data_IF_552100289933
#
_entry.id   IF_552100289933
#
_cell.length_a   1.000
_cell.length_b   1.000
_cell.length_c   1.000
_cell.angle_alpha   90.00
_cell.angle_beta   90.00
_cell.angle_gamma   90.00
#
_symmetry.space_group_name_H-M   'P 1'
#
loop_
_entity.id
_entity.type
_entity.pdbx_description
1 polymer ?
#
# COMPACT_ATOMS: atom_id res chain seq x y z
N UNK A 1 -1.53 17.12 26.32
CA UNK A 1 -2.61 16.78 25.21
C UNK A 1 -2.46 15.14 25.52
N UNK A 2 -4.15 14.91 25.86
CA UNK A 2 -4.12 13.03 25.56
C UNK A 2 -3.60 12.73 24.23
N UNK A 3 -3.22 11.39 24.17
CA UNK A 3 -3.07 11.26 22.68
C UNK A 3 -4.46 10.47 21.63
N UNK A 4 -4.46 11.07 20.50
CA UNK A 4 -5.93 11.15 20.02
C UNK A 4 -5.30 10.54 18.25
N UNK A 5 -6.52 10.53 17.40
CA UNK A 5 -5.94 10.33 16.19
C UNK A 5 -5.39 11.68 15.23
N UNK A 6 -5.56 12.64 16.03
CA UNK A 6 -5.18 13.94 15.08
C UNK A 6 -4.14 14.04 15.30
N UNK A 7 -3.42 13.67 16.80
CA UNK A 7 -2.25 14.00 17.10
C UNK A 7 -1.09 12.62 16.43
N UNK A 8 -1.75 11.45 16.30
CA UNK A 8 -1.08 10.38 15.65
C UNK A 8 -1.11 10.89 13.84
N UNK A 9 -1.91 11.12 13.27
CA UNK A 9 -1.71 12.04 11.82
C UNK A 9 -0.79 13.15 11.88
N UNK A 10 -1.04 14.06 12.86
CA UNK A 10 0.52 14.79 12.81
C UNK A 10 1.74 14.32 12.97
N UNK A 11 1.67 13.46 14.01
CA UNK A 11 3.37 12.82 13.89
C UNK A 11 3.46 12.14 12.56
N UNK A 12 2.45 10.99 12.01
CA UNK A 12 2.88 10.61 10.84
C UNK A 12 3.25 11.82 9.47
N UNK A 13 2.30 13.06 9.28
CA UNK A 13 2.97 13.50 8.30
C UNK A 13 4.01 14.03 8.34
N UNK A 14 4.77 14.53 10.28
CA UNK A 14 6.16 14.88 10.24
C UNK A 14 6.91 13.70 9.75
N UNK A 15 6.51 12.51 10.14
CA UNK A 15 7.77 11.51 9.53
C UNK A 15 7.31 11.10 7.69
N UNK A 16 6.70 11.48 7.66
CA UNK A 16 6.90 11.44 5.93
C UNK A 16 7.61 12.82 5.21
N UNK A 17 7.37 14.24 5.97
CA UNK A 17 8.37 15.68 5.71
C UNK A 17 9.98 14.93 5.60
N UNK A 18 10.08 14.26 7.26
CA UNK A 18 11.43 13.93 7.69
C UNK A 18 12.43 12.94 6.62
N UNK A 19 11.29 12.20 6.20
CA UNK A 19 12.10 10.92 4.80
C UNK A 19 11.92 11.77 3.31
N UNK A 20 11.37 12.78 3.64
CA UNK A 20 11.32 14.11 2.19
C UNK A 20 10.43 14.06 1.62
N UNK A 21 9.01 13.36 1.56
CA UNK A 21 8.06 13.47 1.34
C UNK A 21 6.62 14.56 1.74
N UNK A 22 7.06 16.00 0.94
CA UNK A 22 6.27 16.53 0.89
C UNK A 22 5.01 16.46 0.64
N UNK A 23 4.45 15.95 -0.57
CA UNK A 23 3.30 15.60 -1.24
C UNK A 23 2.82 14.70 -0.45
N UNK A 24 3.38 13.74 0.53
CA UNK A 24 2.95 12.78 1.32
C UNK A 24 2.05 13.15 2.45
N UNK A 25 3.14 14.14 3.07
CA UNK A 25 3.01 14.88 4.13
C UNK A 25 1.28 16.09 4.26
N UNK A 26 1.39 16.41 2.88
CA UNK A 26 0.80 17.28 2.69
C UNK A 26 -1.13 16.61 2.80
N UNK A 27 -1.27 16.00 1.92
CA UNK A 27 -2.32 14.78 1.98
C UNK A 27 -2.51 13.93 3.73
N UNK A 28 -1.78 13.75 4.22
CA UNK A 28 -2.39 13.36 5.84
C UNK A 28 -2.71 14.79 6.45
N UNK A 29 -2.15 15.60 6.09
CA UNK A 29 -2.59 17.35 6.77
C UNK A 29 -4.35 17.46 6.33
N UNK A 30 -4.39 17.52 5.22
CA UNK A 30 -5.18 17.77 4.36
C UNK A 30 -6.74 16.39 4.77
N UNK A 31 -6.35 15.37 5.04
CA UNK A 31 -7.05 14.27 5.50
C UNK A 31 -6.96 15.06 6.93
N UNK A 32 -6.65 15.29 7.50
CA UNK A 32 -6.47 15.59 9.03
C UNK A 32 -7.82 16.87 9.17
N UNK A 33 -7.01 18.02 8.65
CA UNK A 33 -7.89 19.01 8.63
C UNK A 33 -9.56 18.90 8.12
N UNK A 34 -9.68 18.12 7.11
CA UNK A 34 -11.14 17.80 6.58
C UNK A 34 -11.98 17.06 7.55
N UNK A 35 -11.30 16.23 8.45
CA UNK A 35 -11.90 15.48 9.77
C UNK A 35 -11.37 15.63 10.84
N UNK A 36 -11.02 16.91 11.24
CA UNK A 36 -10.41 17.13 12.48
C UNK A 36 -10.92 17.31 13.55
N UNK A 37 -12.54 17.25 13.87
CA UNK A 37 -13.12 17.14 15.05
C UNK A 37 -13.70 15.88 15.06
N UNK A 38 -13.41 14.73 14.37
CA UNK A 38 -13.73 13.21 14.31
C UNK A 38 -12.58 12.67 14.76
N UNK A 39 -10.95 13.32 14.32
CA UNK A 39 -10.13 12.44 14.67
C UNK A 39 -9.41 13.03 16.41
N UNK A 40 -9.93 14.09 16.79
CA UNK A 40 -9.57 15.04 18.18
C UNK A 40 -10.14 13.95 19.39
N UNK A 41 -11.51 13.29 18.89
CA UNK A 41 -12.33 12.75 19.49
C UNK A 41 -12.15 11.24 19.57
N UNK A 42 -11.28 10.77 18.30
CA UNK A 42 -10.97 9.09 18.53
C UNK A 42 -9.25 8.81 19.02
N UNK A 43 -9.46 7.69 19.66
CA UNK A 43 -8.12 7.23 20.09
C UNK A 43 -7.09 6.83 18.86
N UNK A 44 -5.70 6.64 19.20
CA UNK A 44 -4.91 6.39 18.44
C UNK A 44 -5.15 5.12 17.65
N UNK A 45 -4.96 4.82 16.60
CA UNK A 45 -4.94 3.23 15.75
C UNK A 45 -3.54 2.75 16.05
N UNK A 46 -3.78 1.59 16.39
CA UNK A 46 -2.99 0.60 16.65
C UNK A 46 -2.92 -0.13 15.22
N UNK A 47 -2.07 -0.17 14.32
CA UNK A 47 -2.25 -0.67 12.63
C UNK A 47 -1.78 -1.93 13.13
N UNK A 48 -2.52 -2.98 12.49
CA UNK A 48 -2.28 -4.04 11.78
C UNK A 48 -1.59 -4.45 10.79
N UNK A 49 -1.20 -3.79 9.94
CA UNK A 49 -1.04 -3.12 8.49
C UNK A 49 0.10 -1.98 8.55
N UNK A 50 1.65 -1.74 8.54
CA UNK A 50 1.85 -0.73 8.26
C UNK A 50 1.64 -0.40 6.79
N UNK A 51 2.50 0.97 6.15
CA UNK A 51 2.93 0.92 4.79
C UNK A 51 4.00 0.13 4.29
N UNK A 52 4.97 -0.20 5.06
CA UNK A 52 6.11 -1.27 5.26
C UNK A 52 5.53 -2.28 4.78
N UNK A 53 4.43 -2.97 5.91
CA UNK A 53 3.88 -4.34 5.28
C UNK A 53 3.10 -4.44 4.63
N UNK A 54 2.08 -3.44 3.92
CA UNK A 54 1.45 -3.72 2.83
C UNK A 54 2.77 -3.41 1.69
N UNK A 55 3.57 -2.79 2.03
CA UNK A 55 4.50 -3.20 0.47
C UNK A 55 5.47 -4.46 0.07
N UNK A 56 5.73 -5.17 1.70
CA UNK A 56 6.65 -6.01 1.72
C UNK A 56 5.60 -7.53 1.46
N UNK A 57 4.70 -6.97 2.00
CA UNK A 57 2.96 -8.27 1.88
C UNK A 57 2.98 -8.41 0.23
N UNK A 58 2.90 -6.90 -0.27
CA UNK A 58 2.34 -7.40 -1.91
C UNK A 58 3.23 -7.97 -2.85
N UNK A 59 5.16 -7.35 -2.14
CA UNK A 59 5.96 -8.20 -3.14
C UNK A 59 6.31 -9.53 -2.70
N UNK A 60 5.72 -9.48 -1.47
CA UNK A 60 6.12 -11.18 -0.78
C UNK A 60 5.05 -12.17 -1.91
N UNK A 61 4.04 -11.74 -2.11
CA UNK A 61 2.66 -12.51 -2.60
C UNK A 61 3.40 -13.02 -4.13
N UNK A 62 4.05 -11.59 -4.85
CA UNK A 62 4.56 -11.69 -6.51
C UNK A 62 5.82 -12.92 -6.20
N UNK A 63 6.30 -12.83 -5.11
CA UNK A 63 7.48 -13.77 -4.83
C UNK A 63 6.97 -15.07 -4.86
N UNK A 64 6.39 -15.27 -3.94
CA UNK A 64 5.81 -16.65 -3.92
C UNK A 64 5.41 -17.33 -5.09
N UNK A 65 4.87 -16.73 -6.37
CA UNK A 65 4.26 -17.34 -7.62
C UNK A 65 5.29 -16.86 -8.05
N UNK A 66 6.57 -16.96 -7.78
CA UNK A 66 8.06 -17.11 -9.10
C UNK A 66 8.32 -15.86 -9.75
N UNK A 67 7.56 -14.49 -9.09
CA UNK A 67 8.06 -13.09 -10.09
C UNK A 67 9.52 -12.57 -8.95
N UNK A 68 10.62 -12.56 -9.59
CA UNK A 68 12.03 -12.01 -8.55
C UNK A 68 11.56 -10.40 -9.09
N UNK A 69 10.83 -10.20 -10.15
CA UNK A 69 10.74 -8.78 -10.09
C UNK A 69 9.50 -8.08 -10.82
N UNK A 70 8.69 -7.54 -9.36
CA UNK A 70 7.64 -6.78 -9.94
C UNK A 70 7.36 -5.22 -10.52
N UNK A 71 7.04 -5.27 -11.62
CA UNK A 71 6.68 -3.86 -12.45
C UNK A 71 6.18 -2.84 -11.29
N UNK A 72 6.54 -1.70 -11.29
CA UNK A 72 6.36 -0.77 -10.08
C UNK A 72 4.91 -0.83 -10.52
N UNK A 73 4.04 -0.49 -12.01
CA UNK A 73 2.81 -0.05 -12.40
C UNK A 73 2.00 -1.74 -11.39
N UNK A 74 2.53 -2.61 -11.86
CA UNK A 74 1.56 -3.90 -11.09
C UNK A 74 1.61 -3.68 -9.73
N UNK A 75 2.72 -3.09 -9.06
CA UNK A 75 3.05 -3.38 -7.47
C UNK A 75 1.43 -2.30 -7.24
N UNK A 76 1.57 -0.75 -7.82
CA UNK A 76 0.69 0.09 -7.11
C UNK A 76 -0.86 -0.20 -7.27
N UNK A 77 -0.78 -0.97 -8.55
CA UNK A 77 -2.45 -1.53 -8.50
C UNK A 77 -2.64 -2.81 -7.80
N UNK A 78 -2.22 -3.55 -7.47
CA UNK A 78 -2.02 -4.44 -6.67
C UNK A 78 -1.83 -3.90 -5.53
N UNK A 79 -1.04 -3.21 -4.83
CA UNK A 79 -1.19 -2.33 -3.35
C UNK A 79 -2.45 -1.65 -3.22
N UNK A 80 -3.49 -1.10 -3.95
CA UNK A 80 -4.36 -0.59 -3.83
C UNK A 80 -5.63 -1.39 -3.37
N UNK A 81 -5.70 -2.58 -4.40
CA UNK A 81 -7.03 -3.51 -4.16
C UNK A 81 -6.42 -4.32 -2.80
N UNK A 82 -4.80 -4.47 -2.92
CA UNK A 82 -5.01 -5.49 -1.35
C UNK A 82 -5.21 -4.50 -0.31
N UNK A 83 -5.16 -2.83 -0.08
CA UNK A 83 -5.38 -2.66 0.75
C UNK A 83 -6.81 -2.31 1.11
N UNK A 84 -7.50 -2.57 0.06
CA UNK A 84 -9.13 -2.09 -0.20
C UNK A 84 -9.46 -3.78 0.77
N UNK A 85 -9.64 -5.13 0.54
CA UNK A 85 -9.27 -6.10 0.90
C UNK A 85 -9.32 -6.22 1.88
N UNK A 86 -8.02 -5.94 2.29
CA UNK A 86 -7.01 -6.02 4.05
C UNK A 86 -8.20 -5.18 5.04
N UNK A 87 -8.63 -3.92 4.45
CA UNK A 87 -9.03 -2.68 5.00
C UNK A 87 -10.95 -3.73 5.36
N UNK A 88 -11.22 -4.32 4.54
CA UNK A 88 -12.22 -4.61 3.86
C UNK A 88 -12.75 -5.96 5.58
N UNK A 89 -11.72 -6.86 5.73
CA UNK A 89 -11.80 -7.79 6.43
C UNK A 89 -11.67 -6.90 8.23
N UNK A 90 -11.83 -5.81 8.04
CA UNK A 90 -11.36 -5.15 9.70
C UNK A 90 -9.86 -5.40 9.97
N UNK A 91 -9.39 -5.15 9.32
CA UNK A 91 -7.92 -5.28 9.58
C UNK A 91 -7.12 -3.42 9.78
N UNK A 92 -6.83 -2.70 10.27
CA UNK A 92 -6.06 -1.37 10.58
C UNK A 92 -5.20 -1.29 9.80
N UNK A 93 -5.38 -1.16 8.56
CA UNK A 93 -4.12 -0.73 7.46
C UNK A 93 -3.80 1.36 7.20
N UNK A 94 -2.91 1.24 7.74
CA UNK A 94 -2.22 2.56 7.52
C UNK A 94 -2.40 2.77 6.19
N UNK A 95 -3.00 4.03 5.80
CA UNK A 95 -3.58 4.29 4.97
C UNK A 95 -2.76 5.60 3.62
N UNK A 96 -2.12 4.50 2.62
CA UNK A 96 -1.30 4.85 1.71
C UNK A 96 -1.64 6.06 1.06
N UNK A 97 -2.79 6.51 0.79
CA UNK A 97 -3.61 7.67 -0.05
C UNK A 97 -2.81 8.13 -1.21
N UNK A 98 -3.94 6.58 -1.69
CA UNK A 98 -4.04 6.64 -3.03
C UNK A 98 -4.34 7.91 -3.90
N UNK A 99 -3.86 7.91 -5.06
CA UNK A 99 -4.21 8.72 -6.19
C UNK A 99 -4.48 8.10 -7.57
N UNK A 100 -5.77 8.62 -8.09
CA UNK A 100 -5.82 8.17 -9.33
C UNK A 100 -5.26 9.57 -10.32
N UNK A 101 -4.42 9.18 -11.05
CA UNK A 101 -3.47 9.73 -12.33
C UNK A 101 -3.50 9.54 -13.81
N UNK A 102 -4.81 9.74 -14.46
CA UNK A 102 -5.25 9.04 -15.35
C UNK A 102 -4.26 9.15 -16.53
N UNK A 103 -3.34 9.96 -16.92
CA UNK A 103 -2.57 10.18 -17.77
C UNK A 103 -1.59 10.07 -17.56
N UNK A 104 -0.89 9.67 -16.34
CA UNK A 104 0.72 9.09 -16.09
C UNK A 104 0.52 7.70 -16.24
N UNK A 105 2.00 7.03 -16.20
CA UNK A 105 2.36 5.74 -16.60
C UNK A 105 1.94 5.17 -15.31
N UNK A 106 1.81 5.47 -13.89
CA UNK A 106 0.94 4.74 -12.72
C UNK A 106 -0.09 5.36 -12.55
N UNK A 107 -0.69 5.22 -13.16
CA UNK A 107 -2.51 5.24 -13.12
C UNK A 107 -2.71 5.06 -11.58
N UNK A 108 -2.54 4.47 -10.78
CA UNK A 108 -3.17 4.29 -9.57
C UNK A 108 -1.30 5.19 -8.90
N UNK A 109 -1.00 5.62 -7.52
CA UNK A 109 -0.07 5.54 -6.87
C UNK A 109 -0.28 6.10 -5.64
N UNK A 110 0.46 6.58 -4.61
CA UNK A 110 0.83 6.52 -3.59
C UNK A 110 2.39 7.43 -3.15
N UNK A 111 2.31 8.67 -3.18
CA UNK A 111 3.34 9.29 -2.63
C UNK A 111 4.17 8.75 -1.17
N UNK A 112 3.10 8.39 -0.31
CA UNK A 112 3.77 7.81 0.51
C UNK A 112 4.62 6.14 0.58
N UNK A 113 4.01 5.76 -0.48
CA UNK A 113 4.50 4.42 -0.68
C UNK A 113 5.63 4.39 -1.52
N UNK A 114 5.99 5.18 -2.69
CA UNK A 114 7.20 5.63 -2.98
C UNK A 114 8.31 6.02 -1.88
N UNK A 115 7.79 6.60 -1.19
CA UNK A 115 8.97 7.20 -0.28
C UNK A 115 9.67 6.51 0.72
N UNK A 116 8.16 5.34 0.92
CA UNK A 116 8.78 3.98 1.81
C UNK A 116 9.43 2.92 1.31
N UNK A 117 9.30 2.56 0.05
CA UNK A 117 9.96 2.00 -1.02
C UNK A 117 11.35 2.59 -0.62
N UNK A 118 11.67 3.82 -0.92
CA UNK A 118 12.98 4.29 -1.13
C UNK A 118 13.56 4.42 0.69
N UNK A 119 12.95 3.70 1.59
CA UNK A 119 13.61 4.21 3.18
C UNK A 119 13.24 2.33 2.87
N UNK A 120 12.97 1.62 2.46
CA UNK A 120 13.57 0.10 2.52
C UNK A 120 14.24 -0.61 1.69
N UNK A 121 14.63 0.31 0.42
CA UNK A 121 15.93 0.13 -0.37
C UNK A 121 16.92 0.00 0.02
N UNK A 122 16.95 1.48 1.00
CA UNK A 122 18.33 2.04 1.69
C UNK A 122 18.38 1.11 2.86
N UNK A 123 17.80 0.66 3.38
CA UNK A 123 17.86 -0.64 4.85
C UNK A 123 17.98 -1.79 4.32
N UNK A 124 17.93 -2.25 3.22
CA UNK A 124 18.47 -3.39 2.44
C UNK A 124 17.41 -4.62 2.49
N UNK A 125 15.97 -4.12 2.34
CA UNK A 125 15.31 -4.81 2.48
C UNK A 125 14.36 -5.43 0.74
N UNK A 126 14.56 -4.15 -0.15
CA UNK A 126 14.39 -4.42 -1.42
C UNK A 126 15.57 -3.81 -2.32
N UNK A 127 15.66 -3.66 -3.57
CA UNK A 127 16.29 -2.88 -5.15
C UNK A 127 15.53 -2.32 -5.78
N UNK A 128 15.60 -1.47 -6.01
CA UNK A 128 14.42 -0.29 -7.50
C UNK A 128 15.43 -0.23 -8.41
N UNK A 129 14.91 -0.61 -9.17
CA UNK A 129 15.35 -0.49 -10.62
C UNK A 129 14.48 0.34 -11.12
N UNK A 130 14.64 1.00 -12.45
CA UNK A 130 13.80 2.12 -13.09
C UNK A 130 12.44 1.64 -12.75
N UNK A 131 11.63 0.81 -13.38
CA UNK A 131 10.55 0.15 -13.47
C UNK A 131 10.32 -1.12 -12.67
N UNK A 132 11.37 -1.84 -12.07
CA UNK A 132 10.96 -2.42 -10.95
C UNK A 132 11.06 -2.76 -9.88
N UNK A 133 10.97 -3.57 -8.88
CA UNK A 133 10.99 -3.42 -7.29
C UNK A 133 11.18 -5.29 -6.96
N UNK A 134 12.49 -5.27 -6.35
CA UNK A 134 12.94 -6.31 -6.37
C UNK A 134 13.14 -6.77 -4.70
N UNK A 135 12.54 -8.03 -4.11
CA UNK A 135 12.67 -8.15 -2.79
C UNK A 135 14.15 -8.78 -2.79
N UNK A 136 14.98 -8.21 -1.67
CA UNK A 136 16.09 -8.62 -0.83
C UNK A 136 16.29 -9.70 -0.08
N UNK A 137 16.82 -10.71 0.01
CA UNK A 137 16.74 -11.65 1.23
C UNK A 137 16.14 -11.30 2.82
N UNK A 138 16.25 -9.99 3.01
CA UNK A 138 15.76 -9.78 4.18
C UNK A 138 14.42 -8.89 3.95
N UNK A 139 13.70 -8.68 3.09
CA UNK A 139 12.19 -8.51 2.47
C UNK A 139 11.38 -9.77 2.07
N UNK A 140 12.42 -10.48 1.31
CA UNK A 140 11.78 -11.83 1.46
C UNK A 140 10.97 -12.62 2.70
N UNK A 141 11.88 -12.50 4.01
CA UNK A 141 11.45 -13.56 4.95
C UNK A 141 10.73 -12.57 5.89
N UNK A 142 10.72 -11.24 5.74
CA UNK A 142 9.81 -10.05 6.36
C UNK A 142 8.45 -10.56 5.41
N UNK A 143 7.96 -9.96 4.21
CA UNK A 143 7.23 -10.95 3.52
C UNK A 143 6.45 -12.08 3.78
N UNK A 144 7.42 -13.21 3.76
CA UNK A 144 6.92 -14.36 4.56
C UNK A 144 6.15 -14.31 5.69
N UNK A 145 6.70 -13.76 6.85
CA UNK A 145 6.28 -13.53 8.66
C UNK A 145 4.87 -13.06 7.81
N UNK A 146 4.64 -11.99 7.30
CA UNK A 146 3.82 -11.10 7.41
C UNK A 146 2.40 -11.88 6.76
N UNK A 147 2.97 -13.14 5.63
CA UNK A 147 1.58 -13.66 5.05
C UNK A 147 1.46 -14.92 5.83
N UNK A 148 2.59 -15.18 6.50
CA UNK A 148 2.19 -15.82 7.64
C UNK A 148 1.19 -15.47 9.27
N UNK A 149 1.20 -14.78 9.12
CA UNK A 149 0.37 -13.92 10.22
C UNK A 149 -1.19 -13.39 9.84
N UNK A 150 -1.60 -14.12 8.38
CA UNK A 150 -2.38 -13.70 7.92
C UNK A 150 -3.40 -14.30 8.00
N UNK A 151 -5.10 -15.33 7.66
CA UNK A 151 -5.67 -15.83 7.64
C UNK A 151 -5.10 -16.56 6.21
N UNK A 152 -5.67 -17.83 6.37
CA UNK A 152 -5.65 -19.11 4.97
C UNK A 152 -6.42 -17.99 3.84
N UNK A 153 -7.82 -18.01 4.32
CA UNK A 153 -8.80 -17.68 3.37
C UNK A 153 -8.10 -16.13 2.89
N UNK A 154 -7.76 -15.18 3.53
CA UNK A 154 -7.22 -14.17 3.24
C UNK A 154 -6.31 -14.55 2.16
N UNK A 155 -5.12 -14.73 2.38
CA UNK A 155 -3.90 -15.24 1.51
C UNK A 155 -4.33 -15.50 0.66
N UNK A 156 -5.40 -16.65 0.15
CA UNK A 156 -6.13 -17.20 -0.62
C UNK A 156 -6.59 -16.31 -1.33
N UNK A 157 -7.26 -15.10 -1.02
CA UNK A 157 -7.99 -14.03 -1.90
C UNK A 157 -6.59 -13.31 -2.74
N UNK A 158 -6.01 -12.49 -2.01
CA UNK A 158 -4.41 -11.72 -2.09
C UNK A 158 -3.73 -12.59 -3.48
N UNK A 159 -3.67 -13.93 -3.44
CA UNK A 159 -2.90 -14.57 -4.36
C UNK A 159 -3.78 -14.72 -5.46
N UNK A 160 -4.95 -14.77 -5.75
CA UNK A 160 -6.00 -15.07 -7.21
C UNK A 160 -5.75 -13.56 -7.25
N UNK A 161 -5.86 -12.27 -6.29
CA UNK A 161 -6.00 -10.68 -7.50
C UNK A 161 -4.76 -10.29 -7.62
N UNK A 162 -3.22 -11.28 -6.70
CA UNK A 162 -1.83 -10.91 -7.28
C UNK A 162 -1.73 -11.96 -8.91
N UNK A 163 -2.39 -12.94 -8.70
CA UNK A 163 -1.98 -13.52 -10.16
C UNK A 163 -2.93 -13.46 -11.47
N UNK A 164 -4.27 -12.42 -10.94
CA UNK A 164 -5.16 -11.73 -12.30
C UNK A 164 -4.30 -10.90 -12.59
N UNK A 165 -3.77 -9.92 -11.82
CA UNK A 165 -3.31 -8.82 -11.89
C UNK A 165 -1.62 -8.86 -12.60
N UNK A 166 -1.39 -10.15 -12.10
CA UNK A 166 0.16 -10.36 -12.72
C UNK A 166 -0.03 -11.22 -14.20
N UNK A 167 -1.47 -11.42 -14.46
CA UNK A 167 -1.37 -12.40 -15.87
C UNK A 167 -1.39 -10.60 -17.27
N UNK A 168 -1.76 -9.69 -16.60
CA UNK A 168 -2.42 -8.65 -17.21
C UNK A 168 -1.06 -7.50 -17.78
N UNK A 169 -1.06 -7.43 -19.42
CA UNK A 169 0.00 -7.37 -20.21
C UNK A 169 0.15 -5.94 -20.36
N UNK A 170 -0.59 -5.31 -20.40
CA UNK A 170 -0.92 -3.86 -20.66
C UNK A 170 -1.40 -2.59 -19.55
N UNK A 171 -0.72 -1.28 -19.55
CA UNK A 171 -1.33 -0.35 -18.54
C UNK A 171 -3.15 -0.32 -19.12
N UNK A 172 -4.04 -0.51 -20.11
CA UNK A 172 -5.42 -0.51 -20.52
C UNK A 172 -5.73 -1.45 -19.72
N UNK A 173 -5.16 -2.97 -19.87
CA UNK A 173 -5.72 -3.92 -19.15
C UNK A 173 -5.83 -3.72 -17.70
N UNK A 174 -4.57 -3.44 -16.98
CA UNK A 174 -4.52 -2.89 -15.45
C UNK A 174 -5.75 -2.01 -15.36
N UNK A 175 -5.92 -0.42 -15.98
CA UNK A 175 -7.02 0.09 -15.89
C UNK A 175 -8.55 -0.48 -16.08
N UNK A 176 -8.43 -1.06 -16.75
CA UNK A 176 -9.57 -1.96 -16.81
C UNK A 176 -10.10 -3.12 -15.65
N UNK A 177 -9.25 -3.24 -15.03
CA UNK A 177 -9.21 -4.15 -13.80
C UNK A 177 -9.68 -3.35 -12.80
N UNK A 178 -8.98 -2.62 -12.77
CA UNK A 178 -9.41 -1.46 -11.27
C UNK A 178 -10.80 -0.91 -11.40
N UNK A 179 -10.94 -0.12 -12.85
CA UNK A 179 -12.76 -0.05 -13.01
C UNK A 179 -14.00 -1.02 -12.29
N UNK A 180 -13.62 -2.60 -13.12
CA UNK A 180 -14.17 -3.50 -12.99
C UNK A 180 -14.23 -3.49 -11.61
N UNK A 181 -12.95 -4.09 -10.47
CA UNK A 181 -13.00 -3.80 -8.99
C UNK A 181 -14.03 -2.70 -8.82
N UNK A 182 -14.18 -1.78 -8.78
CA UNK A 182 -14.30 -0.29 -8.21
C UNK A 182 -16.17 -0.13 -8.53
N UNK A 183 -16.23 -0.93 -9.64
CA UNK A 183 -17.72 -0.58 -10.11
C UNK A 183 -18.45 -2.26 -9.25
N UNK A 184 -17.65 -3.17 -9.07
CA UNK A 184 -18.23 -4.21 -8.24
C UNK A 184 -18.18 -3.72 -7.18
N UNK A 185 -17.45 -3.02 -6.03
CA UNK A 185 -17.63 -2.53 -4.60
C UNK A 185 -18.63 -1.34 -4.49
N UNK A 186 -19.17 -1.24 -5.81
CA UNK A 186 -20.17 -0.14 -5.81
C UNK A 186 -21.73 -0.77 -5.83
N UNK A 187 -21.81 -2.14 -6.37
CA UNK A 187 -23.08 -2.75 -6.34
C UNK A 187 -23.67 -3.63 -5.25
N UNK A 188 -22.99 -3.37 -4.21
CA UNK A 188 -22.91 -4.58 -2.69
C UNK A 188 -23.76 -3.27 -2.14
#
# INVERSE_FOLDING_TARGET
MKENRAKQLLEEAIEELKKGSIIASQKILEDLYENFDRYINQKPINYNITLDNLILLTLGIYYYYDEEMTPKQKFYVTSFILYDVLSSKNLKVQNPYFSYRKTKMYFIFSERLENRITTLAYNGFLMVRERYIVLLEKGRTEGLNIIRSLDQNTVGELAKIVKEINSLKSRKALENYVRQYLANLINV
#
